data_IF_399389715255
#
_entry.id   IF_399389715255
#
_cell.length_a   1.000
_cell.length_b   1.000
_cell.length_c   1.000
_cell.angle_alpha   90.00
_cell.angle_beta   90.00
_cell.angle_gamma   90.00
#
_symmetry.space_group_name_H-M   'P 1'
#
loop_
_entity.id
_entity.type
_entity.pdbx_description
1 polymer ?
#
# COMPACT_ATOMS: atom_id res chain seq x y z
N UNK A 1 -19.24 -4.84 6.26
CA UNK A 1 -18.51 -3.88 7.37
C UNK A 1 -18.23 -2.66 6.97
N UNK A 2 -17.84 -1.50 7.70
CA UNK A 2 -17.67 -0.39 7.23
C UNK A 2 -16.30 -0.18 7.79
N UNK A 3 -15.10 0.25 7.35
CA UNK A 3 -13.81 0.68 7.96
C UNK A 3 -13.61 2.35 8.17
N UNK A 4 -13.10 2.63 8.98
CA UNK A 4 -13.00 4.27 9.10
C UNK A 4 -11.64 4.30 8.18
N UNK A 5 -11.32 5.64 7.46
CA UNK A 5 -10.20 5.30 6.59
C UNK A 5 -10.16 7.30 6.61
N UNK A 6 -8.15 6.63 5.64
CA UNK A 6 -7.37 8.67 6.43
C UNK A 6 -6.28 8.41 5.45
N UNK A 7 -6.65 9.78 3.84
CA UNK A 7 -5.73 9.41 3.40
C UNK A 7 -4.25 10.41 3.57
N UNK A 8 -3.07 9.95 2.99
CA UNK A 8 -1.95 10.63 3.31
C UNK A 8 -1.19 10.79 1.99
N UNK A 9 -0.16 12.08 2.00
CA UNK A 9 0.34 12.63 1.28
C UNK A 9 1.71 13.00 1.86
N UNK A 10 2.87 12.19 1.47
CA UNK A 10 4.25 12.54 2.21
C UNK A 10 5.25 13.03 0.69
N UNK A 11 5.47 13.67 1.68
CA UNK A 11 6.54 14.80 0.11
C UNK A 11 7.83 14.17 0.39
N UNK A 12 8.72 14.35 -0.72
CA UNK A 12 9.91 13.82 -0.69
C UNK A 12 10.66 14.31 0.37
N UNK A 13 11.71 13.34 0.56
CA UNK A 13 12.37 13.58 1.76
C UNK A 13 14.19 13.02 1.19
N UNK A 14 15.14 13.10 2.45
CA UNK A 14 15.89 13.10 1.91
C UNK A 14 16.73 11.43 1.89
N UNK A 15 17.36 11.41 0.52
CA UNK A 15 17.32 9.79 0.28
C UNK A 15 16.27 9.36 -0.49
N UNK A 16 15.19 9.82 -0.73
CA UNK A 16 13.63 9.33 -1.82
C UNK A 16 13.40 10.78 -2.44
N UNK A 17 12.91 10.95 -3.53
CA UNK A 17 13.01 12.08 -4.11
C UNK A 17 11.28 12.34 -4.44
N UNK A 18 10.63 11.08 -3.97
CA UNK A 18 9.26 10.70 -4.43
C UNK A 18 8.30 10.88 -3.66
N UNK A 19 7.08 11.69 -4.21
CA UNK A 19 5.91 11.41 -2.88
C UNK A 19 5.80 10.15 -2.91
N UNK A 20 5.04 9.87 -1.70
CA UNK A 20 4.39 8.70 -1.57
C UNK A 20 2.87 8.86 -0.68
N UNK A 21 2.03 8.41 -1.47
CA UNK A 21 0.59 8.29 -1.06
C UNK A 21 0.59 7.14 0.21
N UNK A 22 -0.83 7.17 0.91
CA UNK A 22 -1.31 6.14 1.82
C UNK A 22 -2.41 6.61 2.30
N UNK A 23 -3.07 4.94 2.09
CA UNK A 23 -4.29 5.26 2.98
C UNK A 23 -4.30 4.29 4.32
N UNK A 24 -4.87 5.07 5.70
CA UNK A 24 -4.78 4.00 6.94
C UNK A 24 -5.80 3.92 7.16
N UNK A 25 -6.12 2.44 7.55
CA UNK A 25 -8.04 2.12 7.92
C UNK A 25 -7.70 1.49 9.05
N UNK A 26 -8.92 1.77 9.91
CA UNK A 26 -9.22 0.83 11.23
C UNK A 26 -10.55 0.66 11.15
N UNK A 27 -11.08 0.40 12.33
CA UNK A 27 -12.30 -0.26 12.79
C UNK A 27 -12.91 0.91 13.73
N UNK A 28 -14.24 1.93 13.11
CA UNK A 28 -14.48 2.47 14.13
C UNK A 28 -14.82 2.60 15.68
N UNK A 29 -14.95 3.09 16.48
CA UNK A 29 -15.10 2.97 18.17
C UNK A 29 -16.73 2.48 18.04
N UNK A 30 -16.91 1.22 18.89
CA UNK A 30 -17.97 0.83 18.91
C UNK A 30 -18.88 1.80 19.76
N UNK A 31 -20.07 2.12 19.52
CA UNK A 31 -21.41 3.17 19.99
C UNK A 31 -21.49 2.97 21.52
N UNK A 32 -20.85 1.76 21.85
CA UNK A 32 -20.97 1.27 23.65
C UNK A 32 -20.07 1.70 24.62
N UNK A 33 -19.30 2.97 24.30
CA UNK A 33 -18.36 3.81 24.76
C UNK A 33 -18.75 4.37 25.80
N UNK A 34 -19.34 4.36 27.55
CA UNK A 34 -20.24 4.95 28.14
C UNK A 34 -19.87 6.74 27.93
N UNK A 35 -21.06 7.22 27.47
CA UNK A 35 -21.31 8.81 27.33
C UNK A 35 -20.18 9.67 28.15
N UNK A 36 -19.90 9.04 30.11
CA UNK A 36 -18.90 10.38 30.16
C UNK A 36 -17.30 9.93 29.88
N UNK A 37 -17.23 9.05 29.01
CA UNK A 37 -16.06 9.18 28.61
C UNK A 37 -15.85 10.05 27.44
N UNK A 38 -16.04 11.46 27.83
CA UNK A 38 -15.16 12.55 26.55
C UNK A 38 -13.57 12.48 25.79
N UNK A 39 -14.10 11.25 24.99
CA UNK A 39 -12.82 11.55 24.34
C UNK A 39 -12.23 12.77 23.31
N UNK A 40 -11.66 13.56 24.02
CA UNK A 40 -10.86 14.81 23.57
C UNK A 40 -10.02 14.03 22.84
N UNK A 41 -9.39 14.61 21.72
CA UNK A 41 -8.83 14.48 20.25
C UNK A 41 -7.35 14.73 21.27
N UNK A 42 -6.47 14.42 22.35
CA UNK A 42 -5.58 14.88 22.32
C UNK A 42 -4.27 14.19 22.04
N UNK A 43 -3.07 14.58 21.42
CA UNK A 43 -1.84 13.42 20.97
C UNK A 43 -1.25 13.23 21.70
N UNK A 44 -1.81 12.50 23.06
CA UNK A 44 -0.37 11.71 23.62
C UNK A 44 -1.03 11.17 24.25
N UNK A 45 -1.89 9.71 24.01
CA UNK A 45 -1.82 8.51 24.48
C UNK A 45 -0.95 7.11 23.72
N UNK A 46 0.21 7.66 24.35
CA UNK A 46 1.01 6.18 24.15
C UNK A 46 0.90 5.29 25.41
N UNK A 47 0.55 4.36 25.06
CA UNK A 47 1.16 2.90 25.22
C UNK A 47 0.37 1.54 25.53
N UNK A 48 0.54 0.52 24.16
CA UNK A 48 0.05 -0.71 24.98
C UNK A 48 -1.14 -1.27 24.07
N UNK A 49 -1.51 -0.77 23.00
CA UNK A 49 -2.56 -1.35 22.14
C UNK A 49 -1.84 -2.57 21.34
N UNK A 50 -1.91 -3.79 21.81
CA UNK A 50 -1.16 -4.92 21.34
C UNK A 50 -1.59 -5.15 20.04
N UNK A 51 -2.71 -4.91 19.28
CA UNK A 51 -2.54 -4.74 17.83
C UNK A 51 -2.42 -5.06 17.06
N UNK A 52 -2.02 -5.48 16.23
CA UNK A 52 -1.29 -5.83 14.56
C UNK A 52 -1.54 -4.38 13.90
N UNK A 53 -0.22 -4.03 13.42
CA UNK A 53 -0.51 -2.68 12.10
C UNK A 53 0.47 -3.51 10.77
N UNK A 54 -1.03 -3.54 10.36
CA UNK A 54 -0.49 -4.11 8.74
C UNK A 54 -0.14 -3.17 8.02
N UNK A 55 0.96 -3.47 6.63
CA UNK A 55 1.09 -2.91 6.11
C UNK A 55 1.09 -3.21 4.71
N UNK A 56 0.08 -3.00 3.40
CA UNK A 56 -0.14 -3.35 2.51
C UNK A 56 0.56 -2.92 1.06
N UNK A 57 1.50 -3.75 0.53
CA UNK A 57 1.97 -3.53 -0.72
C UNK A 57 1.54 -3.96 -1.79
N UNK A 58 1.21 -3.27 -3.14
CA UNK A 58 0.54 -3.67 -4.18
C UNK A 58 1.14 -4.02 -5.13
N UNK A 59 0.19 -4.61 -6.70
CA UNK A 59 1.51 -5.81 -7.32
C UNK A 59 1.48 -4.47 -8.37
N UNK A 60 2.40 -4.96 -9.48
CA UNK A 60 1.87 -3.85 -10.68
C UNK A 60 0.86 -3.97 -11.19
N UNK A 61 0.47 -2.59 -12.26
CA UNK A 61 -0.73 -2.57 -12.51
C UNK A 61 -2.35 -2.49 -11.92
N UNK A 62 -2.10 -2.14 -10.36
CA UNK A 62 -2.99 -1.96 -8.99
C UNK A 62 -2.29 -0.62 -8.62
N UNK A 63 -3.12 -0.08 -7.69
CA UNK A 63 -3.05 0.90 -6.86
C UNK A 63 -3.52 0.01 -5.23
N UNK A 64 -2.80 1.13 -4.30
CA UNK A 64 -2.99 0.69 -3.06
C UNK A 64 -5.07 0.56 -2.64
N UNK A 65 -5.99 1.23 -3.01
CA UNK A 65 -7.10 0.73 -3.10
C UNK A 65 -7.87 -0.45 -3.69
N UNK A 66 -7.09 -1.29 -4.06
CA UNK A 66 -7.52 -2.60 -4.81
C UNK A 66 -7.33 -3.50 -4.34
N UNK A 67 -6.50 -3.66 -2.47
CA UNK A 67 -6.58 -4.65 -1.13
C UNK A 67 -8.31 -3.98 -0.40
N UNK A 68 -8.64 -3.19 -0.57
CA UNK A 68 -10.08 -2.54 -0.04
C UNK A 68 -11.01 -4.10 0.27
N UNK A 69 -11.42 -4.44 -0.68
CA UNK A 69 -12.33 -5.95 -0.53
C UNK A 69 -11.41 -6.41 0.36
N UNK A 70 -10.07 -7.04 -0.21
CA UNK A 70 -9.30 -8.08 0.96
C UNK A 70 -9.48 -7.50 2.57
N UNK A 71 -9.01 -6.11 2.76
CA UNK A 71 -9.08 -5.75 3.75
C UNK A 71 -9.87 -6.02 4.56
N UNK A 72 -11.29 -5.37 4.23
CA UNK A 72 -12.69 -5.89 4.62
C UNK A 72 -13.03 -7.08 5.21
N UNK A 73 -12.37 -8.34 4.31
CA UNK A 73 -12.10 -9.54 5.05
C UNK A 73 -11.56 -9.71 6.10
N UNK A 74 -10.22 -9.59 6.09
CA UNK A 74 -9.38 -9.78 7.17
C UNK A 74 -9.83 -9.03 8.50
N UNK A 75 -10.19 -7.72 8.61
CA UNK A 75 -10.76 -6.93 9.96
C UNK A 75 -12.47 -8.39 10.28
N UNK A 76 -12.92 -8.52 9.58
CA UNK A 76 -13.94 -9.63 9.36
C UNK A 76 -13.76 -10.89 10.41
N UNK A 77 -12.37 -11.04 9.45
CA UNK A 77 -12.21 -12.72 10.21
C UNK A 77 -11.42 -12.27 11.30
N UNK A 78 -10.58 -11.34 11.82
CA UNK A 78 -9.92 -11.12 13.41
C UNK A 78 -11.13 -10.34 14.44
N UNK A 79 -12.16 -10.26 13.82
CA UNK A 79 -13.56 -9.56 14.73
C UNK A 79 -14.76 -10.80 15.11
N UNK A 80 -14.03 -12.16 14.55
CA UNK A 80 -14.82 -13.28 14.70
C UNK A 80 -15.01 -13.14 16.38
N UNK A 81 -15.77 -14.10 17.21
CA UNK A 81 -16.01 -14.98 18.29
C UNK A 81 -14.79 -15.25 18.59
N UNK A 82 -13.63 -15.40 19.25
CA UNK A 82 -12.84 -16.68 19.91
C UNK A 82 -11.57 -16.14 18.93
N UNK A 83 -11.36 -15.12 17.91
CA UNK A 83 -10.00 -14.75 17.28
C UNK A 83 -8.97 -14.08 18.07
N UNK A 84 -7.73 -14.85 17.85
CA UNK A 84 -6.52 -14.70 18.57
C UNK A 84 -6.07 -13.17 18.25
N UNK A 85 -6.64 -12.86 16.86
CA UNK A 85 -5.67 -11.56 16.04
C UNK A 85 -6.37 -10.26 16.67
N UNK A 86 -5.65 -9.69 17.34
CA UNK A 86 -6.12 -8.03 17.72
C UNK A 86 -5.82 -6.85 16.54
N UNK A 87 -6.09 -6.59 15.88
CA UNK A 87 -5.70 -5.63 14.73
C UNK A 87 -6.13 -4.26 15.18
N UNK A 88 -4.99 -3.43 15.10
CA UNK A 88 -4.89 -2.14 15.20
C UNK A 88 -5.03 -1.52 14.13
N UNK A 89 -4.48 -1.07 12.77
CA UNK A 89 -5.32 -0.68 12.00
C UNK A 89 -4.68 -0.87 10.56
N UNK A 90 -4.75 -0.70 9.21
CA UNK A 90 -3.96 -1.27 8.42
C UNK A 90 -3.55 0.08 7.49
N UNK A 91 -2.30 0.18 6.69
CA UNK A 91 -1.75 1.36 5.77
C UNK A 91 -1.78 0.62 4.43
N UNK A 92 -2.35 1.01 3.34
CA UNK A 92 -1.29 0.85 2.44
C UNK A 92 -1.28 1.88 1.50
N UNK A 93 0.27 1.67 0.62
CA UNK A 93 0.86 2.80 0.08
C UNK A 93 1.36 2.52 -1.65
N UNK A 94 1.17 3.39 -2.35
CA UNK A 94 1.05 3.30 -3.59
C UNK A 94 2.69 3.68 -3.69
N UNK A 95 3.00 2.60 -5.02
CA UNK A 95 4.63 2.99 -5.73
C UNK A 95 4.35 4.04 -6.47
N UNK A 96 5.84 4.55 -5.87
CA UNK A 96 5.49 6.04 -6.80
C UNK A 96 5.21 6.19 -8.17
N UNK A 97 5.17 5.15 -9.06
CA UNK A 97 4.52 5.58 -10.31
C UNK A 97 3.66 4.93 -10.28
N UNK A 98 2.71 4.66 -9.56
CA UNK A 98 1.28 4.08 -9.61
C UNK A 98 0.53 4.85 -9.07
N UNK A 99 -0.81 4.41 -9.14
CA UNK A 99 -1.85 5.13 -8.49
C UNK A 99 -2.08 6.90 -8.36
N UNK A 100 -2.78 6.92 -7.12
CA UNK A 100 -2.56 8.79 -6.70
C UNK A 100 -1.03 8.97 -7.02
N UNK A 101 -0.05 8.07 -6.17
CA UNK A 101 1.69 8.68 -6.38
C UNK A 101 2.44 9.22 -7.52
N UNK A 102 1.46 8.39 -8.70
CA UNK A 102 1.75 8.52 -10.29
C UNK A 102 1.80 10.32 -10.63
N UNK A 103 0.68 10.76 -10.26
CA UNK A 103 0.28 11.88 -9.99
C UNK A 103 1.15 13.33 -9.81
N UNK A 104 1.38 12.77 -8.58
CA UNK A 104 2.73 13.90 -7.55
C UNK A 104 3.70 13.85 -8.26
N UNK A 105 4.16 12.28 -8.74
CA UNK A 105 5.58 11.91 -9.29
C UNK A 105 5.62 11.98 -10.96
N UNK A 106 4.58 12.98 -11.58
CA UNK A 106 4.64 12.99 -12.96
C UNK A 106 5.86 13.44 -13.80
N UNK A 107 6.16 14.18 -13.05
CA UNK A 107 7.48 15.17 -14.11
C UNK A 107 8.89 14.32 -13.49
N UNK A 108 8.63 13.91 -12.50
CA UNK A 108 10.21 13.51 -11.91
C UNK A 108 9.71 11.69 -12.93
N UNK A 109 9.06 11.21 -12.50
CA UNK A 109 8.94 10.20 -13.35
C UNK A 109 9.30 10.50 -15.06
N UNK A 110 9.13 11.35 -15.63
CA UNK A 110 9.80 11.39 -16.99
C UNK A 110 11.37 12.01 -17.05
N UNK A 111 11.75 11.82 -16.37
CA UNK A 111 13.53 12.04 -16.12
C UNK A 111 14.26 10.94 -16.01
N UNK A 112 15.08 10.42 -17.26
CA UNK A 112 15.52 9.65 -17.83
C UNK A 112 16.29 8.15 -16.87
N UNK A 113 16.47 9.07 -16.15
CA UNK A 113 17.19 8.48 -14.72
C UNK A 113 15.87 7.50 -13.75
N UNK A 114 15.17 7.94 -14.42
CA UNK A 114 13.65 7.14 -13.55
C UNK A 114 12.57 6.37 -14.88
N UNK A 115 12.36 7.07 -15.49
CA UNK A 115 11.46 6.44 -16.71
C UNK A 115 12.31 4.75 -17.22
N UNK A 116 13.58 4.51 -17.31
CA UNK A 116 14.08 3.27 -17.37
C UNK A 116 14.36 2.00 -16.68
N UNK A 117 14.73 2.64 -15.22
CA UNK A 117 14.79 2.29 -13.75
C UNK A 117 14.34 2.42 -12.96
N UNK A 118 12.75 2.35 -12.87
CA UNK A 118 11.91 1.92 -11.76
C UNK A 118 11.93 0.31 -11.53
N UNK A 119 12.50 0.07 -10.16
CA UNK A 119 11.98 -1.31 -9.63
C UNK A 119 11.71 -1.21 -8.87
N UNK A 120 11.17 -2.43 -8.04
CA UNK A 120 10.95 -2.75 -6.59
C UNK A 120 11.88 -2.32 -5.57
N UNK A 121 12.92 -1.83 -5.84
CA UNK A 121 13.62 -0.82 -5.17
C UNK A 121 13.50 0.61 -4.74
N UNK A 122 13.13 1.19 -6.00
CA UNK A 122 12.61 2.49 -5.62
C UNK A 122 11.25 2.15 -5.53
N UNK A 123 10.58 1.27 -4.62
CA UNK A 123 9.07 1.11 -4.24
C UNK A 123 9.45 0.94 -2.46
N UNK A 124 10.92 0.27 -2.57
CA UNK A 124 11.07 -0.03 -1.19
C UNK A 124 11.34 1.12 -0.47
N UNK A 125 12.31 1.92 -1.24
CA UNK A 125 12.92 3.72 -0.93
C UNK A 125 11.73 4.31 -0.31
N UNK A 126 11.08 4.27 -1.41
CA UNK A 126 9.53 5.66 -0.85
C UNK A 126 8.79 4.44 0.26
N UNK A 127 8.17 3.46 0.47
CA UNK A 127 7.85 2.87 1.61
C UNK A 127 8.45 2.76 2.52
N UNK A 128 9.70 2.72 2.42
CA UNK A 128 10.73 3.09 4.05
C UNK A 128 10.40 4.95 4.28
N UNK A 129 11.14 5.41 3.28
CA UNK A 129 10.71 6.95 3.55
C UNK A 129 10.01 7.63 4.55
N UNK A 130 8.64 6.75 4.00
CA UNK A 130 7.54 6.93 4.63
C UNK A 130 7.42 6.38 5.88
N UNK A 131 7.60 4.80 6.22
CA UNK A 131 7.44 4.21 7.11
C UNK A 131 8.40 5.03 8.28
N UNK A 132 9.50 5.43 7.98
CA UNK A 132 10.64 6.25 9.01
C UNK A 132 10.52 7.94 8.95
N UNK A 133 8.93 8.48 8.12
CA UNK A 133 8.84 9.75 8.36
C UNK A 133 8.74 9.70 9.93
N UNK A 134 8.39 9.02 10.62
CA UNK A 134 8.22 9.42 12.37
C UNK A 134 7.18 10.18 12.71
N UNK A 135 7.14 10.82 13.60
CA UNK A 135 5.93 11.99 14.09
C UNK A 135 6.27 13.14 13.31
N UNK A 136 6.96 13.47 12.71
CA UNK A 136 7.50 14.64 12.40
C UNK A 136 6.74 14.92 10.84
N UNK A 137 7.08 14.08 10.20
CA UNK A 137 6.70 14.26 8.69
C UNK A 137 5.28 14.50 8.23
N UNK A 138 4.87 14.27 8.42
CA UNK A 138 2.84 14.48 7.74
C UNK A 138 2.30 13.45 8.07
N UNK A 139 2.61 12.33 8.21
CA UNK A 139 2.42 11.35 8.74
C UNK A 139 1.86 10.90 10.40
N UNK A 140 2.56 11.65 10.87
CA UNK A 140 2.25 11.50 12.50
C UNK A 140 2.27 10.04 13.14
N UNK A 141 3.24 9.12 12.76
CA UNK A 141 2.82 7.96 13.34
C UNK A 141 4.21 7.70 12.97
N UNK A 142 4.82 7.07 14.77
CA UNK A 142 6.15 6.05 14.64
C UNK A 142 6.12 4.68 14.64
N UNK A 143 6.05 3.80 12.94
CA UNK A 143 5.87 2.64 13.17
C UNK A 143 7.09 1.55 13.59
N UNK A 144 8.04 2.34 14.34
CA UNK A 144 8.96 1.82 15.51
C UNK A 144 8.31 1.41 16.20
N UNK A 145 7.23 1.53 17.07
CA UNK A 145 6.76 1.29 18.27
C UNK A 145 5.34 0.38 17.58
N UNK A 146 4.99 0.16 16.69
CA UNK A 146 4.04 -0.69 15.93
C UNK A 146 4.66 -2.42 15.73
N UNK A 147 3.34 -3.44 16.31
CA UNK A 147 3.78 -4.66 15.41
C UNK A 147 3.44 -5.03 14.19
N UNK A 148 4.31 -4.70 13.58
CA UNK A 148 4.26 -4.49 12.14
C UNK A 148 4.24 -5.95 11.41
N UNK A 149 3.06 -6.31 10.25
CA UNK A 149 3.02 -7.20 9.82
C UNK A 149 3.09 -7.13 8.67
N UNK A 150 4.31 -6.98 6.96
CA UNK A 150 3.92 -6.89 6.00
C UNK A 150 3.75 -8.01 5.05
N UNK A 151 2.18 -7.00 4.60
CA UNK A 151 1.71 -8.10 3.13
C UNK A 151 1.84 -7.33 2.22
N UNK A 152 2.30 -8.54 1.24
CA UNK A 152 2.49 -7.52 -0.24
C UNK A 152 2.37 -9.19 -1.71
N UNK A 153 2.13 -8.44 -2.42
CA UNK A 153 1.67 -8.78 -3.68
C UNK A 153 2.62 -8.80 -5.41
N UNK A 154 3.20 -9.49 -5.30
CA UNK A 154 4.19 -9.89 -7.05
C UNK A 154 5.29 -8.87 -6.80
N UNK A 155 5.40 -7.45 -6.66
CA UNK A 155 5.73 -5.75 -6.96
C UNK A 155 6.17 -5.41 -5.46
N UNK A 156 4.82 -5.43 -4.46
CA UNK A 156 4.90 -5.30 -3.37
C UNK A 156 5.63 -6.48 -2.61
N UNK A 157 5.22 -7.68 -3.09
CA UNK A 157 5.63 -8.52 -2.35
C UNK A 157 7.66 -8.37 -2.19
N UNK A 158 8.22 -8.54 -3.02
CA UNK A 158 9.66 -7.99 -3.59
C UNK A 158 9.88 -6.86 -2.48
N UNK A 159 8.95 -5.71 -2.57
CA UNK A 159 9.30 -4.53 -2.03
C UNK A 159 9.45 -4.93 -0.43
N UNK A 160 8.59 -5.61 0.29
CA UNK A 160 8.48 -5.74 1.77
C UNK A 160 9.56 -6.80 1.72
N UNK A 161 10.20 -7.87 1.10
CA UNK A 161 11.45 -8.38 1.26
C UNK A 161 12.72 -7.51 1.45
N UNK A 162 12.62 -6.69 0.46
CA UNK A 162 13.70 -5.21 0.55
C UNK A 162 13.50 -4.35 1.29
N UNK A 163 12.36 -4.20 2.23
CA UNK A 163 12.16 -3.32 2.92
C UNK A 163 13.18 -3.91 4.21
N UNK A 164 13.57 -4.86 4.42
CA UNK A 164 14.40 -5.73 5.76
C UNK A 164 15.75 -5.28 5.61
N UNK A 165 16.13 -5.00 4.41
CA UNK A 165 17.53 -4.84 4.30
C UNK A 165 17.90 -2.96 4.62
N UNK A 166 16.49 -2.46 4.83
CA UNK A 166 17.10 -0.90 4.87
C UNK A 166 17.30 -0.15 6.24
N UNK A 167 17.84 0.91 6.22
CA UNK A 167 18.12 1.57 7.07
C UNK A 167 17.52 2.87 7.54
N UNK A 168 16.58 3.31 8.46
CA UNK A 168 16.41 2.91 10.40
C UNK A 168 15.74 1.41 9.99
N UNK A 169 16.12 0.47 10.17
CA UNK A 169 15.38 -1.05 10.43
C UNK A 169 14.18 -0.79 10.72
N UNK A 170 13.18 -1.36 9.85
CA UNK A 170 12.31 -1.60 10.25
C UNK A 170 11.73 -3.04 11.16
N UNK A 171 11.09 -3.28 12.13
CA UNK A 171 10.93 -4.52 12.75
C UNK A 171 9.38 -5.25 12.47
N UNK A 172 9.48 -6.29 11.51
CA UNK A 172 8.06 -6.82 11.23
C UNK A 172 8.66 -8.06 12.00
N UNK A 173 7.20 -7.70 12.44
CA UNK A 173 7.07 -9.79 13.70
C UNK A 173 6.53 -10.85 12.41
N UNK A 174 5.44 -10.60 11.21
CA UNK A 174 5.33 -11.45 10.20
C UNK A 174 5.12 -10.83 9.16
N UNK A 175 5.33 -11.66 7.57
CA UNK A 175 5.42 -11.25 6.13
C UNK A 175 4.70 -12.10 5.89
N UNK A 176 3.61 -11.89 4.92
CA UNK A 176 2.89 -12.15 3.59
C UNK A 176 3.21 -11.97 2.56
N UNK A 177 4.16 -13.13 1.71
CA UNK A 177 4.50 -12.63 0.47
C UNK A 177 3.71 -13.58 -0.21
N UNK A 178 2.73 -12.93 -1.51
CA UNK A 178 1.92 -13.25 -2.35
C UNK A 178 2.70 -13.33 -4.00
N UNK A 179 3.23 -14.24 -4.24
CA UNK A 179 3.15 -15.03 -5.90
C UNK A 179 4.48 -13.45 -6.00
N UNK A 180 5.92 -14.09 -5.16
CA UNK A 180 7.10 -12.52 -5.39
C UNK A 180 7.74 -13.35 -6.30
N UNK A 181 8.19 -12.33 -7.51
CA UNK A 181 9.06 -12.68 -8.78
C UNK A 181 10.65 -13.08 -8.70
N UNK A 182 11.07 -14.35 -7.68
CA UNK A 182 12.23 -14.58 -7.42
C UNK A 182 13.15 -15.44 -8.58
N UNK A 183 14.18 -14.98 -9.23
CA UNK A 183 14.94 -15.82 -9.82
C UNK A 183 16.55 -16.58 -9.10
N UNK A 184 16.77 -17.58 -8.64
CA UNK A 184 18.45 -17.72 -8.03
C UNK A 184 19.06 -17.44 -9.81
N UNK A 185 18.70 -17.26 -10.72
CA UNK A 185 19.60 -17.22 -11.55
C UNK A 185 20.03 -15.40 -12.14
N UNK A 186 19.20 -14.86 -11.39
CA UNK A 186 19.41 -13.13 -11.50
C UNK A 186 18.59 -12.96 -12.20
N UNK A 187 18.98 -10.75 -12.65
CA UNK A 187 17.46 -10.37 -13.14
C UNK A 187 17.92 -10.97 -14.70
N UNK A 188 18.98 -11.21 -15.46
CA UNK A 188 18.58 -12.20 -16.78
C UNK A 188 17.52 -12.65 -17.18
N UNK A 189 17.20 -13.78 -16.30
CA UNK A 189 16.42 -14.80 -16.29
C UNK A 189 14.65 -14.29 -16.63
N UNK A 190 15.01 -12.65 -15.64
CA UNK A 190 13.30 -12.54 -16.37
C UNK A 190 13.69 -11.25 -17.36
N UNK A 191 14.34 -10.86 -17.97
CA UNK A 191 14.70 -10.12 -19.04
C UNK A 191 13.85 -10.17 -20.12
N UNK A 192 13.19 -11.04 -20.42
CA UNK A 192 12.41 -11.19 -21.38
C UNK A 192 10.97 -11.26 -20.93
N UNK A 193 10.47 -11.27 -19.74
CA UNK A 193 9.21 -11.36 -19.35
C UNK A 193 9.04 -9.47 -18.51
N UNK A 194 10.35 -8.98 -18.28
CA UNK A 194 9.94 -7.58 -18.04
C UNK A 194 10.18 -6.93 -19.23
N UNK A 195 10.81 -7.55 -20.76
CA UNK A 195 10.46 -6.39 -21.62
C UNK A 195 9.23 -6.40 -22.30
N UNK A 196 8.04 -7.86 -21.91
CA UNK A 196 7.15 -8.11 -22.48
C UNK A 196 5.95 -6.95 -21.40
N UNK A 197 6.52 -7.16 -20.16
CA UNK A 197 5.55 -6.05 -19.42
C UNK A 197 5.15 -5.08 -19.72
N UNK A 198 6.55 -4.13 -19.44
CA UNK A 198 6.93 -3.13 -20.03
C UNK A 198 6.10 -2.53 -21.74
N UNK A 199 6.50 -3.23 -22.85
CA UNK A 199 5.38 -3.31 -23.63
C UNK A 199 4.06 -3.07 -23.55
N UNK A 200 4.13 -4.05 -22.89
CA UNK A 200 2.30 -4.15 -22.58
C UNK A 200 1.65 -2.67 -21.90
N UNK A 201 2.55 -2.55 -20.76
CA UNK A 201 2.09 -1.13 -20.25
C UNK A 201 2.03 0.06 -21.00
N UNK A 202 2.61 0.32 -22.14
CA UNK A 202 2.74 1.29 -23.21
C UNK A 202 1.81 1.30 -24.07
N UNK A 203 1.01 0.14 -24.24
CA UNK A 203 -0.50 0.06 -24.89
C UNK A 203 -1.30 -0.04 -24.29
N UNK A 204 -0.81 0.36 -22.51
CA UNK A 204 -2.45 -0.02 -22.13
C UNK A 204 -3.02 1.57 -21.95
N UNK A 205 -4.79 1.50 -22.22
CA UNK A 205 -5.17 2.97 -22.58
C UNK A 205 -5.33 3.24 -21.04
N UNK A 206 -4.66 4.51 -21.01
CA UNK A 206 -5.01 5.38 -19.95
C UNK A 206 -5.82 6.74 -19.20
N UNK A 207 -6.78 7.06 -20.57
CA UNK A 207 -7.55 7.90 -20.43
C UNK A 207 -8.82 7.44 -21.43
N UNK A 208 -9.93 8.47 -20.86
CA UNK A 208 -11.59 7.59 -21.12
C UNK A 208 -12.20 9.20 -20.79
N UNK A 209 -12.80 9.35 -22.20
CA UNK A 209 -14.14 10.96 -22.39
C UNK A 209 -14.72 10.59 -20.91
N UNK A 210 -15.01 9.59 -20.07
CA UNK A 210 -16.18 9.97 -19.45
C UNK A 210 -15.65 8.98 -18.19
N UNK A 211 -16.27 8.84 -16.95
CA UNK A 211 -15.92 8.04 -15.83
C UNK A 211 -16.82 6.72 -15.96
N UNK A 212 -18.03 6.93 -16.79
CA UNK A 212 -19.03 5.70 -16.94
C UNK A 212 -17.53 4.50 -18.03
N UNK A 213 -17.59 5.68 -18.98
CA UNK A 213 -16.45 4.54 -20.54
C UNK A 213 -15.26 4.03 -19.97
N UNK A 214 -14.82 4.68 -19.06
CA UNK A 214 -13.55 3.54 -17.87
C UNK A 214 -14.46 2.70 -17.23
N UNK A 215 -14.96 3.21 -16.51
CA UNK A 215 -16.14 2.07 -15.78
C UNK A 215 -16.08 0.34 -16.67
N UNK A 216 -16.61 0.76 -17.76
CA UNK A 216 -17.39 -0.10 -18.64
C UNK A 216 -15.84 -0.61 -18.99
N UNK A 217 -14.88 -0.11 -19.82
CA UNK A 217 -13.77 -0.71 -19.94
C UNK A 217 -13.45 -1.81 -19.20
N UNK A 218 -13.22 -1.26 -18.07
CA UNK A 218 -12.56 -2.45 -16.39
C UNK A 218 -13.56 -3.23 -16.55
N UNK A 219 -14.64 -3.24 -16.41
CA UNK A 219 -15.61 -4.12 -16.17
C UNK A 219 -15.78 -5.09 -17.38
N UNK A 220 -15.59 -4.56 -18.58
CA UNK A 220 -15.43 -5.78 -19.65
C UNK A 220 -14.12 -6.52 -19.68
N UNK A 221 -12.99 -6.36 -19.04
CA UNK A 221 -11.58 -7.06 -19.12
C UNK A 221 -11.45 -7.55 -18.07
N UNK A 222 -11.93 -7.12 -16.69
CA UNK A 222 -11.52 -7.28 -15.31
C UNK A 222 -12.38 -8.12 -15.21
N UNK A 223 -13.73 -7.60 -14.67
CA UNK A 223 -14.65 -8.64 -14.19
C UNK A 223 -14.90 -10.29 -14.59
N UNK A 224 -14.30 -10.75 -15.37
CA UNK A 224 -13.98 -12.25 -15.59
C UNK A 224 -13.62 -13.17 -14.40
N UNK A 225 -12.52 -12.60 -13.81
CA UNK A 225 -11.50 -12.92 -13.00
C UNK A 225 -11.52 -11.94 -11.72
N UNK A 226 -12.24 -11.22 -11.79
CA UNK A 226 -12.01 -10.64 -10.84
C UNK A 226 -13.03 -10.28 -9.63
N UNK A 227 -13.39 -9.57 -8.17
CA UNK A 227 -14.16 -9.37 -7.90
C UNK A 227 -14.61 -8.06 -8.10
N UNK A 228 -15.99 -7.67 -8.51
CA UNK A 228 -16.51 -6.49 -9.27
C UNK A 228 -15.96 -5.45 -8.02
N UNK A 229 -15.96 -5.67 -7.15
CA UNK A 229 -15.94 -4.61 -5.96
C UNK A 229 -14.11 -3.93 -6.33
N UNK A 230 -13.45 -4.83 -7.17
CA UNK A 230 -11.72 -4.28 -7.10
C UNK A 230 -11.91 -3.54 -8.12
N UNK A 231 -12.51 -4.24 -9.23
CA UNK A 231 -12.64 -4.00 -10.95
C UNK A 231 -13.75 -2.29 -10.63
N UNK A 232 -14.14 -1.74 -9.98
CA UNK A 232 -14.97 -0.41 -9.54
C UNK A 232 -14.08 0.44 -8.82
N UNK A 233 -13.14 -0.01 -8.08
CA UNK A 233 -11.94 0.96 -7.56
C UNK A 233 -11.05 1.70 -8.93
N UNK A 234 -10.57 1.21 -9.88
CA UNK A 234 -10.47 1.83 -11.05
C UNK A 234 -11.04 2.82 -11.45
N UNK A 235 -12.24 3.79 -10.73
CA UNK A 235 -12.72 4.52 -11.41
C UNK A 235 -13.41 5.77 -10.67
#
# INVERSE_FOLDING_TARGET
MQLSVESFTCPPRAGCPFHTTAKRYWLPPTSEADPTITITPTTSEHHNDEGLTLILLHSTSFHKETWEPTLIKIFACARQPGSPIKLREAWMLDCPNHGEAAAYNQEILKQKEHAETFTCVKYAQAAHSFLTAGVNDGVKVDFHERKLVGIGHSLGANTILLLQHLEPRLVFSSLVIIEPMLSPEGPEHFANLRRRLVATAYERRDVWSSKENARRYFLERMARDWDQRVCNLFV
#
